data_IF_262391665495
#
_entry.id   IF_262391665495
#
_cell.length_a   1.000
_cell.length_b   1.000
_cell.length_c   1.000
_cell.angle_alpha   90.00
_cell.angle_beta   90.00
_cell.angle_gamma   90.00
#
_symmetry.space_group_name_H-M   'P 1'
#
loop_
_entity.id
_entity.type
_entity.pdbx_description
1 polymer ?
#
# COMPACT_ATOMS: atom_id res chain seq x y z
N UNK A 1 -4.93 -5.63 15.52
CA UNK A 1 -4.10 -4.10 14.96
C UNK A 1 -4.92 -3.68 16.28
N UNK A 2 -3.58 -2.95 17.02
CA UNK A 2 -3.94 -2.15 18.41
C UNK A 2 -3.87 -0.68 18.16
N UNK A 3 -4.84 0.09 18.08
CA UNK A 3 -5.10 1.97 17.94
C UNK A 3 -5.05 2.76 19.16
N UNK A 4 -3.62 3.30 19.04
CA UNK A 4 -3.40 4.32 20.76
C UNK A 4 -3.57 5.27 20.03
N UNK A 5 -4.70 6.03 20.61
CA UNK A 5 -4.60 7.74 20.26
C UNK A 5 -4.05 8.33 21.76
N UNK A 6 -2.82 9.17 20.83
CA UNK A 6 -2.17 10.20 22.07
C UNK A 6 -2.36 11.48 22.21
N UNK A 7 -2.78 11.46 23.33
CA UNK A 7 -2.73 13.08 24.00
C UNK A 7 -1.84 14.11 23.54
N UNK A 8 -0.57 14.15 23.36
CA UNK A 8 0.46 14.96 22.57
C UNK A 8 1.12 14.51 21.35
N UNK A 9 1.25 15.10 20.32
CA UNK A 9 1.16 14.41 18.93
C UNK A 9 3.15 14.85 19.31
N UNK A 10 3.71 15.16 19.78
CA UNK A 10 5.23 15.25 20.15
C UNK A 10 5.81 14.06 21.08
N UNK A 11 4.86 12.85 21.59
CA UNK A 11 5.10 11.52 22.01
C UNK A 11 4.85 10.40 21.18
N UNK A 12 3.90 10.78 20.20
CA UNK A 12 4.05 10.27 19.22
C UNK A 12 5.10 10.21 17.91
N UNK A 13 5.35 11.37 17.87
CA UNK A 13 6.59 11.64 17.18
C UNK A 13 8.02 11.04 17.70
N UNK A 14 8.40 11.15 18.84
CA UNK A 14 9.30 10.30 19.63
C UNK A 14 9.27 9.04 19.14
N UNK A 15 7.97 8.53 19.56
CA UNK A 15 7.86 6.38 19.23
C UNK A 15 8.30 6.13 17.93
N UNK A 16 7.64 7.27 16.83
CA UNK A 16 8.78 6.79 15.61
C UNK A 16 10.02 7.15 15.24
N UNK A 17 10.27 8.03 15.96
CA UNK A 17 11.76 7.99 15.71
C UNK A 17 12.56 6.66 16.08
N UNK A 18 12.07 5.91 16.95
CA UNK A 18 12.89 5.06 18.24
C UNK A 18 12.26 3.80 17.02
N UNK A 19 11.21 3.58 16.52
CA UNK A 19 10.60 2.29 16.19
C UNK A 19 11.16 2.36 14.73
N UNK A 20 12.20 3.81 14.29
CA UNK A 20 12.81 3.53 13.12
C UNK A 20 14.53 3.13 13.16
N UNK A 21 14.77 2.89 14.76
CA UNK A 21 16.57 3.01 15.13
C UNK A 21 16.48 1.97 15.16
N UNK A 22 14.93 1.37 16.15
CA UNK A 22 15.40 0.04 16.64
C UNK A 22 14.32 -0.59 16.81
N UNK A 23 14.15 -2.12 16.98
CA UNK A 23 13.33 -3.03 16.68
C UNK A 23 12.59 -2.82 18.14
N UNK A 24 11.38 -2.34 18.15
CA UNK A 24 10.69 -3.01 19.87
C UNK A 24 9.93 -4.05 19.81
N UNK A 25 10.48 -4.96 21.00
CA UNK A 25 9.86 -5.73 21.93
C UNK A 25 9.37 -5.69 22.62
N UNK A 26 8.15 -7.03 22.40
CA UNK A 26 7.31 -6.94 24.13
C UNK A 26 7.14 -8.81 24.31
N UNK A 27 7.86 -9.34 25.30
CA UNK A 27 7.53 -10.32 25.75
C UNK A 27 7.94 -11.58 24.53
N UNK A 28 9.19 -11.04 23.92
CA UNK A 28 9.84 -11.81 23.02
C UNK A 28 9.21 -11.62 21.80
N UNK A 29 8.28 -11.04 21.42
CA UNK A 29 8.56 -10.66 19.92
C UNK A 29 8.12 -9.42 19.42
N UNK A 30 8.36 -8.53 17.83
CA UNK A 30 8.82 -7.89 18.02
C UNK A 30 7.48 -7.25 17.49
N UNK A 31 7.03 -6.00 17.74
CA UNK A 31 5.91 -5.00 17.74
C UNK A 31 6.40 -4.18 16.39
N UNK A 32 5.54 -4.09 14.85
CA UNK A 32 5.90 -2.99 14.49
C UNK A 32 5.15 -2.18 14.50
N UNK A 33 5.45 -0.85 14.63
CA UNK A 33 4.63 0.88 15.03
C UNK A 33 4.55 1.61 13.42
N UNK A 34 3.20 1.68 13.07
CA UNK A 34 2.54 2.42 11.99
C UNK A 34 2.18 3.54 11.91
N UNK A 35 1.99 4.19 10.82
CA UNK A 35 1.19 5.54 11.51
C UNK A 35 -0.08 5.00 10.93
N UNK A 36 -1.16 5.37 11.91
CA UNK A 36 -2.62 4.82 11.47
C UNK A 36 -3.19 6.06 10.49
N UNK A 37 -3.87 4.52 9.50
CA UNK A 37 -4.55 5.30 8.58
C UNK A 37 -6.19 4.85 8.51
N UNK A 38 -6.77 5.57 8.38
CA UNK A 38 -8.61 5.58 8.95
C UNK A 38 -8.97 4.49 7.78
N UNK A 39 -9.75 3.63 8.40
CA UNK A 39 -10.41 3.09 7.27
C UNK A 39 -11.27 3.45 6.22
N UNK A 40 -11.69 4.47 6.07
CA UNK A 40 -12.22 4.81 4.76
C UNK A 40 -11.08 5.09 3.54
N UNK A 41 -9.58 5.73 4.07
CA UNK A 41 -8.72 5.76 2.96
C UNK A 41 -7.86 4.48 2.59
N UNK A 42 -8.13 3.83 3.69
CA UNK A 42 -7.54 2.03 3.76
C UNK A 42 -8.61 1.12 2.65
N UNK A 43 -9.76 1.19 2.60
CA UNK A 43 -10.80 0.89 1.94
C UNK A 43 -10.88 1.59 0.15
N UNK A 44 -10.28 3.12 0.27
CA UNK A 44 -9.79 3.88 -1.14
C UNK A 44 -8.57 3.12 -1.54
N UNK A 45 -7.67 3.15 -1.04
CA UNK A 45 -6.43 2.09 -1.52
C UNK A 45 -6.40 0.94 -1.56
N UNK A 46 -7.47 0.12 -1.47
CA UNK A 46 -7.45 -1.14 -2.03
C UNK A 46 -8.02 -1.38 -3.57
N UNK A 47 -8.56 -0.18 -4.24
CA UNK A 47 -8.93 -0.34 -5.31
C UNK A 47 -7.70 -0.24 -6.39
N UNK A 48 -6.73 0.64 -5.83
CA UNK A 48 -5.44 0.89 -6.59
C UNK A 48 -4.26 -0.06 -6.03
N UNK A 49 -4.70 -1.27 -5.78
CA UNK A 49 -3.84 -2.36 -5.22
C UNK A 49 -2.89 -2.51 -6.62
N UNK A 50 -3.29 -3.17 -7.21
CA UNK A 50 -2.82 -3.76 -7.97
C UNK A 50 -2.04 -3.31 -8.94
N UNK A 51 -2.30 -1.51 -9.26
CA UNK A 51 -1.16 -0.52 -9.75
C UNK A 51 -0.13 -0.47 -8.48
N UNK A 52 -0.35 -0.28 -7.45
CA UNK A 52 0.91 -0.43 -6.28
C UNK A 52 1.76 -1.50 -6.70
N UNK A 53 1.08 -2.12 -7.04
CA UNK A 53 1.74 -3.67 -6.81
C UNK A 53 2.98 -3.61 -7.84
N UNK A 54 2.49 -3.21 -8.99
CA UNK A 54 2.63 -3.02 -10.56
C UNK A 54 4.20 -2.00 -10.39
N UNK A 55 4.20 -1.03 -9.75
CA UNK A 55 4.81 0.27 -9.53
C UNK A 55 5.99 -0.88 -8.16
N UNK A 56 5.71 -1.04 -7.47
CA UNK A 56 6.98 -1.60 -6.63
C UNK A 56 7.61 -2.87 -7.41
N UNK A 57 7.04 -3.84 -8.29
CA UNK A 57 7.32 -4.70 -9.36
C UNK A 57 8.45 -4.16 -9.98
N UNK A 58 8.47 -2.87 -10.66
CA UNK A 58 8.80 -1.90 -11.82
C UNK A 58 10.16 -0.81 -10.53
N UNK A 59 10.58 -0.74 -9.39
CA UNK A 59 10.81 -0.07 -8.46
C UNK A 59 10.72 1.12 -8.98
N UNK A 60 9.23 1.83 -9.11
CA UNK A 60 9.06 3.16 -9.41
C UNK A 60 8.41 3.64 -7.96
N UNK A 61 8.64 5.20 -7.65
CA UNK A 61 8.46 5.87 -6.93
C UNK A 61 7.02 6.47 -6.91
N UNK A 62 6.33 5.91 -5.93
CA UNK A 62 5.17 6.57 -6.01
C UNK A 62 4.61 6.88 -4.15
N UNK A 63 3.89 7.87 -3.85
CA UNK A 63 3.00 8.53 -2.65
C UNK A 63 1.73 8.55 -2.59
N UNK A 64 1.29 7.91 -1.92
CA UNK A 64 -0.48 8.10 -1.74
C UNK A 64 -0.55 9.31 -1.56
N UNK A 65 -1.93 9.51 -1.94
CA UNK A 65 -2.41 11.12 -1.39
C UNK A 65 -3.33 10.59 -0.80
N UNK A 66 -3.86 11.81 0.04
CA UNK A 66 -5.23 11.61 1.12
C UNK A 66 -5.83 12.74 0.64
N UNK A 67 -7.31 12.21 0.55
CA UNK A 67 -7.77 11.03 0.73
C UNK A 67 -7.88 10.29 -0.34
N UNK A 68 -7.70 10.41 -1.58
CA UNK A 68 -7.70 9.53 -2.46
C UNK A 68 -7.00 10.16 -4.09
N UNK A 69 -6.49 8.87 -4.06
CA UNK A 69 -5.18 8.80 -5.33
C UNK A 69 -3.95 8.69 -4.85
N UNK A 70 -3.09 8.84 -5.91
CA UNK A 70 -1.80 8.39 -5.89
C UNK A 70 -0.50 9.42 -6.90
N UNK A 71 0.67 9.75 -6.13
CA UNK A 71 1.30 10.48 -7.31
C UNK A 71 2.65 9.36 -7.15
N UNK A 72 2.44 9.68 -8.88
CA UNK A 72 3.66 8.80 -8.95
C UNK A 72 4.77 9.42 -10.01
N UNK A 73 6.37 8.85 -9.81
CA UNK A 73 7.29 9.50 -10.46
C UNK A 73 7.88 8.86 -11.68
N UNK A 74 7.18 8.89 -12.65
CA UNK A 74 7.82 8.24 -13.72
C UNK A 74 8.45 8.52 -14.89
N UNK A 75 10.07 8.86 -15.12
CA UNK A 75 10.18 9.20 -16.67
C UNK A 75 10.69 11.12 -15.94
N UNK A 76 11.33 10.70 -15.08
CA UNK A 76 11.27 12.51 -14.42
C UNK A 76 9.83 13.16 -14.27
N UNK A 77 8.61 12.84 -14.46
CA UNK A 77 7.09 13.36 -14.53
C UNK A 77 6.98 12.98 -13.29
N UNK A 78 6.30 14.13 -13.13
CA UNK A 78 5.08 13.36 -11.47
C UNK A 78 3.99 13.48 -12.21
N UNK A 79 3.41 11.96 -11.78
CA UNK A 79 1.69 11.71 -12.53
C UNK A 79 1.01 11.72 -11.59
N UNK A 80 0.05 12.67 -11.36
CA UNK A 80 -1.04 12.36 -10.08
C UNK A 80 -2.32 11.68 -10.87
N UNK A 81 -2.60 10.77 -9.95
CA UNK A 81 -3.77 9.55 -10.57
C UNK A 81 -5.04 10.10 -9.56
N UNK A 82 -6.00 10.57 -9.98
CA UNK A 82 -6.96 11.05 -9.32
C UNK A 82 -7.94 10.35 -9.07
N UNK A 83 -8.22 9.02 -9.70
CA UNK A 83 -9.40 8.36 -10.40
C UNK A 83 -8.38 6.74 -10.74
N UNK A 84 -9.82 6.24 -10.18
CA UNK A 84 -9.62 4.39 -11.28
C UNK A 84 -9.19 4.35 -12.49
N UNK A 85 -9.92 4.81 -13.36
CA UNK A 85 -10.07 5.45 -14.92
C UNK A 85 -8.66 5.63 -14.97
N UNK A 86 -8.01 6.82 -14.63
CA UNK A 86 -6.68 7.21 -14.66
C UNK A 86 -5.63 6.22 -13.97
N UNK A 87 -6.19 5.70 -13.47
CA UNK A 87 -4.83 4.48 -12.66
C UNK A 87 -5.03 3.09 -13.91
N UNK A 88 -5.92 2.91 -14.19
CA UNK A 88 -5.63 1.66 -15.40
C UNK A 88 -5.71 2.29 -17.06
N UNK A 89 -5.36 3.65 -17.73
CA UNK A 89 -5.01 3.93 -18.52
C UNK A 89 -3.43 4.30 -18.14
N UNK A 90 -3.24 4.67 -16.94
CA UNK A 90 -1.92 4.51 -16.52
C UNK A 90 -1.17 3.31 -16.76
N UNK A 91 -2.01 2.34 -16.08
CA UNK A 91 -1.71 0.83 -16.07
C UNK A 91 -1.43 0.44 -17.62
N UNK A 92 -2.29 0.72 -18.47
CA UNK A 92 -2.43 0.13 -20.17
C UNK A 92 -1.12 0.90 -20.49
N UNK A 93 -0.36 1.79 -20.39
CA UNK A 93 0.39 2.84 -20.84
C UNK A 93 1.76 2.10 -20.18
N UNK A 94 1.76 2.02 -18.96
CA UNK A 94 2.75 1.02 -17.87
C UNK A 94 2.88 -0.45 -19.13
N UNK A 95 1.74 -1.13 -19.39
CA UNK A 95 2.21 -2.42 -19.89
C UNK A 95 1.64 -2.91 -21.33
N UNK A 96 2.41 -1.62 -22.32
CA UNK A 96 2.69 -1.89 -22.94
C UNK A 96 3.44 -3.11 -24.03
N UNK A 97 3.45 -3.30 -25.07
CA UNK A 97 3.30 -4.89 -25.88
C UNK A 97 4.39 -5.53 -25.45
N UNK A 98 5.23 -4.93 -24.91
CA UNK A 98 7.01 -6.07 -24.21
C UNK A 98 6.73 -6.99 -22.90
N UNK A 99 6.15 -6.28 -22.34
CA UNK A 99 5.74 -7.27 -21.01
C UNK A 99 4.16 -8.41 -20.71
N UNK A 100 4.15 -9.36 -21.88
CA UNK A 100 2.76 -10.30 -22.19
C UNK A 100 3.36 -11.83 -21.34
N UNK A 101 3.92 -11.27 -20.40
CA UNK A 101 4.42 -12.42 -19.20
C UNK A 101 3.81 -11.81 -18.15
N UNK A 102 3.46 -10.81 -17.48
CA UNK A 102 3.37 -10.87 -16.21
C UNK A 102 1.33 -10.80 -15.71
N UNK A 103 1.19 -10.91 -16.68
CA UNK A 103 -0.70 -10.97 -16.95
C UNK A 103 -1.23 -12.46 -15.82
N UNK A 104 -0.58 -13.63 -15.99
CA UNK A 104 -1.02 -14.55 -15.12
C UNK A 104 -0.72 -14.66 -13.68
N UNK A 105 0.19 -13.55 -13.39
CA UNK A 105 0.40 -13.62 -11.99
C UNK A 105 -0.54 -12.69 -10.89
N UNK A 106 -1.15 -12.23 -11.71
CA UNK A 106 -2.10 -11.22 -10.87
C UNK A 106 -3.26 -11.54 -10.77
N UNK A 107 -3.89 -12.29 -11.39
CA UNK A 107 -4.73 -13.46 -11.09
C UNK A 107 -5.44 -14.09 -10.48
N UNK A 108 -3.77 -15.05 -10.06
CA UNK A 108 -3.42 -15.66 -8.94
C UNK A 108 -4.00 -14.90 -7.49
N UNK A 109 -2.79 -14.33 -7.39
CA UNK A 109 -3.20 -13.02 -5.75
C UNK A 109 -4.30 -12.78 -5.27
N UNK A 110 -5.39 -12.63 -6.60
CA UNK A 110 -6.95 -12.46 -6.10
C UNK A 110 -7.60 -13.53 -5.96
N UNK A 111 -7.13 -14.96 -5.76
CA UNK A 111 -8.00 -16.39 -5.89
C UNK A 111 -7.84 -16.55 -4.38
N UNK A 112 -6.12 -16.15 -3.71
CA UNK A 112 -5.89 -16.42 -2.65
C UNK A 112 -6.13 -16.22 -1.23
N UNK A 113 -7.13 -14.48 -1.37
CA UNK A 113 -7.90 -14.46 -0.15
C UNK A 113 -8.79 -14.51 0.32
N UNK A 114 -9.54 -15.48 -0.92
CA UNK A 114 -10.91 -15.85 -0.77
C UNK A 114 -11.82 -17.47 -0.06
N UNK A 115 -10.35 -18.15 0.55
CA UNK A 115 -10.31 -19.73 1.01
C UNK A 115 -10.14 -18.96 2.39
N UNK A 116 -9.87 -18.14 2.92
CA UNK A 116 -9.27 -17.94 4.26
C UNK A 116 -10.43 -18.37 5.69
N UNK A 117 -11.78 -18.53 5.09
CA UNK A 117 -12.95 -18.36 6.38
C UNK A 117 -13.87 -19.43 5.70
N UNK A 118 -13.74 -20.66 5.82
CA UNK A 118 -14.57 -21.98 5.90
C UNK A 118 -14.05 -22.87 6.39
N UNK A 119 -13.44 -23.50 7.68
CA UNK A 119 -13.61 -25.23 8.27
C UNK A 119 -13.42 -24.96 9.60
N UNK A 120 -14.15 -25.13 10.60
CA UNK A 120 -13.83 -25.97 11.77
C UNK A 120 -15.32 -25.74 12.55
N UNK A 121 -15.97 -27.01 12.42
CA UNK A 121 -17.18 -27.12 13.00
C UNK A 121 -16.47 -28.39 14.05
#
# INVERSE_FOLDING_TARGET
>A
EVHIIFARRKVCDIIYKISREEAIQYKGKEIQVLKQVPRRVREQRRDYRYLATYLNKKDILFRWLIPEGMLVTWEEKRIKIDSIEKAQDFYEQLVGPEDTNSREELESNTQEEEQGTTSED
#
